data_IF_185751526390
#
_entry.id   IF_185751526390
#
_cell.length_a   1.000
_cell.length_b   1.000
_cell.length_c   1.000
_cell.angle_alpha   90.00
_cell.angle_beta   90.00
_cell.angle_gamma   90.00
#
_symmetry.space_group_name_H-M   'P 1'
#
loop_
_entity.id
_entity.type
_entity.pdbx_description
1 polymer ?
#
# COMPACT_ATOMS: atom_id res chain seq x y z
N UNK A 1 39.58 5.96 -55.63
CA UNK A 1 39.01 6.57 -54.44
C UNK A 1 37.39 7.08 -54.29
N UNK A 2 37.27 5.60 -54.03
CA UNK A 2 35.93 5.78 -53.23
C UNK A 2 35.85 5.33 -51.56
N UNK A 3 35.47 6.72 -50.70
CA UNK A 3 35.73 6.45 -49.23
C UNK A 3 34.16 6.08 -48.76
N UNK A 4 34.09 4.78 -48.54
CA UNK A 4 33.30 4.30 -47.20
C UNK A 4 33.01 4.93 -46.45
N UNK A 5 32.27 5.34 -45.84
CA UNK A 5 32.01 6.40 -44.26
C UNK A 5 30.87 4.94 -43.65
N UNK A 6 31.48 4.42 -42.87
CA UNK A 6 30.80 3.25 -41.69
C UNK A 6 29.89 4.48 -40.64
N UNK A 7 28.58 4.75 -40.89
CA UNK A 7 28.14 5.07 -39.69
C UNK A 7 27.99 3.75 -39.10
N UNK A 8 28.77 4.32 -37.43
CA UNK A 8 28.37 3.42 -36.42
C UNK A 8 27.59 3.68 -35.29
N UNK A 9 26.42 3.53 -36.18
CA UNK A 9 25.01 4.04 -35.08
C UNK A 9 25.13 3.34 -33.27
N UNK A 10 25.74 4.24 -32.63
CA UNK A 10 25.62 3.48 -30.77
C UNK A 10 24.36 3.55 -30.68
N UNK A 11 23.89 2.25 -30.20
CA UNK A 11 22.52 2.30 -29.62
C UNK A 11 22.36 1.94 -28.17
N UNK A 12 22.62 3.64 -27.75
CA UNK A 12 22.83 3.93 -26.78
C UNK A 12 21.66 2.92 -25.91
N UNK A 13 22.55 1.87 -24.93
CA UNK A 13 21.45 1.20 -23.64
C UNK A 13 21.03 1.75 -22.63
N UNK A 14 19.47 2.86 -23.17
CA UNK A 14 19.19 3.11 -21.94
C UNK A 14 18.94 2.24 -20.63
N UNK A 15 19.68 2.61 -19.38
CA UNK A 15 19.66 1.58 -18.18
C UNK A 15 18.48 2.65 -17.48
N UNK A 16 17.66 2.11 -18.09
CA UNK A 16 15.83 2.60 -17.00
C UNK A 16 16.89 2.02 -15.59
N UNK A 17 17.10 3.37 -14.63
CA UNK A 17 17.75 3.20 -13.54
C UNK A 17 15.95 2.51 -12.54
N UNK A 18 16.23 1.42 -12.37
CA UNK A 18 14.92 1.08 -11.24
C UNK A 18 15.04 1.43 -10.41
N UNK A 19 13.89 2.35 -9.89
CA UNK A 19 13.37 3.70 -8.87
C UNK A 19 12.85 2.33 -7.86
N UNK A 20 13.36 2.41 -6.97
CA UNK A 20 12.54 1.53 -5.88
C UNK A 20 10.75 1.87 -5.87
N UNK A 21 10.50 3.24 -5.62
CA UNK A 21 8.90 3.40 -6.09
C UNK A 21 8.67 3.78 -6.91
N UNK A 22 7.95 3.53 -8.28
CA UNK A 22 7.35 3.99 -9.16
C UNK A 22 6.22 4.81 -8.83
N UNK A 23 5.78 6.25 -8.81
CA UNK A 23 4.96 6.87 -8.92
C UNK A 23 4.41 7.15 -10.63
N UNK A 24 2.79 6.79 -10.83
CA UNK A 24 1.90 7.35 -11.75
C UNK A 24 0.96 7.82 -11.18
N UNK A 25 0.20 8.65 -12.20
CA UNK A 25 -1.03 9.11 -11.95
C UNK A 25 -1.71 8.80 -13.23
N UNK A 26 -2.93 7.76 -13.25
CA UNK A 26 -3.82 6.97 -13.74
C UNK A 26 -5.29 7.66 -14.07
N UNK A 27 -5.60 8.64 -15.42
CA UNK A 27 -6.89 8.84 -15.30
C UNK A 27 -7.89 7.53 -16.38
N UNK A 28 -8.44 6.93 -15.71
CA UNK A 28 -9.55 5.76 -16.90
C UNK A 28 -10.34 6.56 -17.23
N UNK A 29 -10.87 5.35 -18.49
CA UNK A 29 -11.87 6.26 -19.72
C UNK A 29 -13.38 6.55 -18.69
N UNK A 30 -13.34 6.28 -17.80
CA UNK A 30 -14.26 7.09 -16.96
C UNK A 30 -14.34 8.12 -16.33
N UNK A 31 -13.14 9.05 -16.66
CA UNK A 31 -13.12 9.84 -15.63
C UNK A 31 -12.07 9.65 -14.34
N UNK A 32 -12.37 8.58 -13.80
CA UNK A 32 -11.76 8.40 -12.13
C UNK A 32 -10.23 8.48 -12.25
N UNK A 33 -9.72 9.64 -11.57
CA UNK A 33 -8.61 9.47 -11.38
C UNK A 33 -7.56 8.97 -10.10
N UNK A 34 -6.50 8.20 -10.27
CA UNK A 34 -5.57 7.38 -9.27
C UNK A 34 -4.16 7.77 -9.44
N UNK A 35 -3.55 8.32 -7.92
CA UNK A 35 -2.39 7.79 -7.92
C UNK A 35 -2.10 6.57 -7.39
N UNK A 36 -1.02 5.98 -8.08
CA UNK A 36 -0.35 4.51 -7.80
C UNK A 36 0.69 4.31 -7.64
N UNK A 37 0.92 4.18 -6.96
CA UNK A 37 2.73 3.83 -6.06
C UNK A 37 2.88 2.12 -5.82
N UNK A 38 3.98 2.01 -7.35
CA UNK A 38 4.16 0.77 -7.13
C UNK A 38 5.77 0.32 -6.39
N UNK A 39 5.79 -0.69 -5.52
CA UNK A 39 6.81 -0.89 -4.08
C UNK A 39 7.23 -2.32 -5.03
N UNK A 40 8.74 -2.73 -5.22
CA UNK A 40 9.40 -3.83 -5.37
C UNK A 40 10.35 -3.95 -4.55
N UNK A 41 11.45 -3.17 -4.10
CA UNK A 41 12.17 -3.10 -2.81
C UNK A 41 11.45 -3.52 -1.17
N UNK A 42 10.76 -4.68 -1.03
CA UNK A 42 10.22 -4.98 0.56
C UNK A 42 10.73 -4.54 1.12
N UNK A 43 12.67 -4.20 1.29
CA UNK A 43 13.32 -4.28 2.54
C UNK A 43 13.00 -2.65 2.98
N UNK A 44 12.68 -1.68 2.12
CA UNK A 44 12.59 -0.45 2.54
C UNK A 44 10.69 -0.51 3.42
N UNK A 45 10.19 -1.20 2.96
CA UNK A 45 8.66 -0.82 3.38
C UNK A 45 8.27 -1.44 4.64
N UNK A 46 8.03 -0.41 5.57
CA UNK A 46 7.65 -0.88 6.98
C UNK A 46 6.05 -0.17 7.41
N UNK A 47 5.99 -1.11 8.58
CA UNK A 47 5.08 -0.41 9.32
C UNK A 47 5.12 0.30 10.13
N UNK A 48 4.42 1.30 10.84
CA UNK A 48 4.60 2.51 11.94
C UNK A 48 3.33 2.44 12.84
N UNK A 49 3.24 1.71 13.84
CA UNK A 49 2.02 2.63 14.91
C UNK A 49 2.51 3.34 15.82
N UNK A 50 3.44 2.78 16.70
CA UNK A 50 3.56 4.04 17.72
C UNK A 50 5.49 3.80 17.74
N UNK A 51 5.38 5.01 18.28
CA UNK A 51 6.98 5.73 18.60
C UNK A 51 7.78 4.39 19.64
N UNK A 52 8.80 3.66 19.21
CA UNK A 52 9.65 2.83 20.42
C UNK A 52 9.80 3.62 21.50
N UNK A 53 10.43 4.66 21.56
CA UNK A 53 10.79 5.42 22.62
C UNK A 53 9.56 5.84 23.64
N UNK A 54 8.80 6.22 23.80
CA UNK A 54 7.40 6.60 24.68
C UNK A 54 6.03 5.97 24.41
N UNK A 55 6.25 4.97 23.49
CA UNK A 55 4.64 4.24 23.28
C UNK A 55 3.82 4.54 22.60
N UNK A 56 3.47 6.57 22.42
CA UNK A 56 2.55 6.78 21.94
C UNK A 56 2.87 6.81 20.33
N UNK A 57 1.40 6.64 19.77
CA UNK A 57 0.98 6.63 18.47
C UNK A 57 1.70 7.44 17.44
N UNK A 58 1.78 7.27 16.40
CA UNK A 58 2.34 8.50 15.15
C UNK A 58 1.69 9.09 15.09
N UNK A 59 0.14 9.06 14.15
CA UNK A 59 -1.04 9.92 14.24
C UNK A 59 -0.60 10.33 12.99
N UNK A 60 0.65 10.75 12.20
CA UNK A 60 1.09 11.61 11.25
C UNK A 60 2.11 11.35 10.79
N UNK A 61 2.55 11.33 9.00
CA UNK A 61 3.76 11.07 8.65
C UNK A 61 4.72 12.07 9.25
N UNK A 62 4.29 13.59 9.15
CA UNK A 62 5.40 14.39 10.01
C UNK A 62 5.84 13.76 11.17
N UNK A 63 5.27 12.97 12.22
CA UNK A 63 5.61 12.36 13.40
C UNK A 63 6.25 11.19 13.15
N UNK A 64 6.56 9.92 12.11
CA UNK A 64 7.04 9.13 11.56
C UNK A 64 8.32 10.03 11.03
N UNK A 65 8.47 10.87 10.51
CA UNK A 65 9.11 11.57 9.68
C UNK A 65 10.55 12.36 10.71
N UNK A 66 9.99 12.59 11.77
CA UNK A 66 10.59 13.09 12.72
C UNK A 66 11.26 12.43 13.93
N UNK A 67 11.13 10.93 13.60
CA UNK A 67 11.57 9.91 14.65
C UNK A 67 12.23 8.82 13.99
N UNK A 68 12.38 8.90 12.26
CA UNK A 68 13.39 8.47 11.26
C UNK A 68 14.73 8.83 11.81
N UNK A 69 15.82 7.39 11.54
CA UNK A 69 17.79 8.31 11.63
C UNK A 69 17.71 8.76 10.97
N UNK A 70 19.01 9.99 11.02
CA UNK A 70 19.25 11.23 10.70
C UNK A 70 19.14 10.79 9.17
N UNK A 71 19.72 9.84 8.84
CA UNK A 71 20.26 8.94 7.42
C UNK A 71 19.31 8.78 7.00
N UNK A 72 18.46 8.55 7.49
CA UNK A 72 16.45 8.00 6.70
C UNK A 72 15.80 9.05 6.30
N UNK A 73 14.95 8.73 5.34
CA UNK A 73 13.88 9.35 4.52
C UNK A 73 13.25 8.66 4.03
N UNK A 74 11.87 9.05 4.70
CA UNK A 74 10.45 8.91 4.05
C UNK A 74 9.78 8.87 2.89
N UNK A 75 10.03 7.79 2.09
CA UNK A 75 9.73 8.18 0.69
C UNK A 75 8.18 8.51 0.25
N UNK A 76 7.60 7.34 0.78
CA UNK A 76 6.18 7.27 0.79
C UNK A 76 5.46 6.47 2.21
N UNK A 77 4.21 7.12 2.26
CA UNK A 77 3.52 6.95 3.34
C UNK A 77 1.84 6.58 2.81
N UNK A 78 1.23 6.36 3.73
CA UNK A 78 -0.23 5.81 3.23
C UNK A 78 -0.64 5.65 4.71
N UNK A 79 -1.77 5.62 5.34
CA UNK A 79 -2.75 4.78 6.40
C UNK A 79 -2.74 3.27 5.90
N UNK A 80 -2.48 2.13 6.71
CA UNK A 80 -2.72 1.04 6.54
C UNK A 80 -4.14 0.43 6.83
N UNK A 81 -4.14 -0.57 7.49
CA UNK A 81 -5.43 -1.30 8.30
C UNK A 81 -6.06 -0.29 9.10
N UNK A 82 -7.06 -0.88 8.93
CA UNK A 82 -8.66 -0.05 10.23
C UNK A 82 -7.99 -0.37 11.23
N UNK A 83 -8.16 0.85 12.37
CA UNK A 83 -8.06 1.20 13.23
C UNK A 83 -9.42 1.20 14.45
N UNK A 84 -9.52 1.71 15.43
CA UNK A 84 -10.38 1.94 16.64
C UNK A 84 -9.96 3.51 17.26
N UNK A 85 -11.06 4.00 17.67
CA UNK A 85 -11.25 5.57 17.98
C UNK A 85 -9.34 5.71 19.02
N UNK A 86 -9.18 4.69 19.44
CA UNK A 86 -8.13 5.11 20.55
C UNK A 86 -6.85 4.36 19.37
N UNK A 87 -6.67 4.77 18.32
CA UNK A 87 -5.39 4.22 17.50
C UNK A 87 -4.90 2.92 17.02
N UNK A 88 -5.81 1.86 17.66
CA UNK A 88 -5.35 0.51 18.20
C UNK A 88 -5.19 -0.10 16.39
N UNK A 89 -4.98 -1.27 16.21
CA UNK A 89 -5.30 -1.54 15.01
C UNK A 89 -7.16 -2.39 15.29
N UNK A 90 -7.91 -2.66 14.24
CA UNK A 90 -9.03 -3.35 14.35
C UNK A 90 -8.34 -4.92 14.10
N UNK A 91 -8.02 -5.31 13.36
CA UNK A 91 -7.29 -7.07 13.80
C UNK A 91 -5.68 -7.13 12.83
N UNK A 92 -5.02 -7.97 12.80
CA UNK A 92 -3.88 -8.49 12.94
C UNK A 92 -2.55 -7.34 12.52
N UNK A 93 -1.80 -7.00 13.18
CA UNK A 93 -0.87 -5.88 13.52
C UNK A 93 -0.08 -6.53 13.80
N UNK A 94 1.23 -7.01 12.54
CA UNK A 94 2.66 -7.42 12.73
C UNK A 94 3.86 -6.50 12.65
N UNK A 95 4.61 -5.46 13.17
CA UNK A 95 5.57 -5.10 13.53
C UNK A 95 7.38 -5.72 13.48
N UNK A 96 7.84 -5.68 12.49
CA UNK A 96 9.48 -6.45 13.21
C UNK A 96 9.51 -7.52 13.37
N UNK A 97 8.36 -8.54 13.09
CA UNK A 97 8.61 -10.01 13.21
C UNK A 97 7.52 -10.45 14.71
N UNK A 98 7.00 -9.13 15.40
CA UNK A 98 6.18 -9.06 16.51
C UNK A 98 4.85 -8.75 15.91
N UNK A 99 4.06 -9.57 16.73
CA UNK A 99 2.19 -9.98 16.85
C UNK A 99 1.92 -8.94 17.86
N UNK A 100 1.58 -7.59 17.49
CA UNK A 100 1.02 -6.30 18.57
C UNK A 100 -0.57 -6.67 18.44
N UNK A 101 -1.08 -6.72 17.62
CA UNK A 101 -2.67 -7.22 17.50
C UNK A 101 -2.92 -8.57 16.82
N UNK A 102 -3.54 -9.63 17.41
CA UNK A 102 -4.36 -10.62 16.60
C UNK A 102 -5.07 -10.54 15.56
N UNK A 103 -4.93 -11.28 14.95
CA UNK A 103 -6.34 -12.07 13.80
C UNK A 103 -7.38 -11.94 14.13
N UNK A 104 -8.06 -10.78 13.45
CA UNK A 104 -9.70 -10.35 14.11
C UNK A 104 -10.84 -11.51 12.94
N UNK A 105 -11.11 -12.79 13.38
CA UNK A 105 -12.00 -13.41 12.50
C UNK A 105 -13.43 -13.27 12.96
N UNK A 106 -13.77 -12.41 13.74
CA UNK A 106 -15.20 -11.92 14.77
C UNK A 106 -16.19 -11.18 13.05
N UNK A 107 -17.25 -11.37 13.09
CA UNK A 107 -18.22 -10.89 12.36
C UNK A 107 -18.68 -9.59 13.38
N UNK A 108 -19.24 -8.80 12.23
CA UNK A 108 -19.62 -7.49 12.37
C UNK A 108 -20.21 -6.32 11.83
N UNK A 109 -20.21 -4.64 11.84
CA UNK A 109 -20.85 -4.03 11.13
C UNK A 109 -19.66 -3.48 10.93
N UNK A 110 -19.88 -2.66 9.25
CA UNK A 110 -18.73 -1.59 8.99
C UNK A 110 -17.72 -2.29 8.28
N UNK A 111 -16.98 -1.44 7.27
CA UNK A 111 -16.11 -2.43 5.87
C UNK A 111 -15.27 -3.14 6.38
N UNK A 112 -14.80 -3.38 7.16
CA UNK A 112 -13.67 -3.94 7.85
C UNK A 112 -14.47 -5.66 7.94
N UNK A 113 -15.38 -5.94 8.79
CA UNK A 113 -16.43 -6.51 8.51
C UNK A 113 -17.14 -7.32 7.08
N UNK A 114 -17.21 -6.60 6.11
CA UNK A 114 -17.27 -6.82 4.84
C UNK A 114 -16.43 -8.04 4.18
N UNK A 115 -16.81 -9.22 3.98
CA UNK A 115 -15.88 -10.59 3.66
C UNK A 115 -16.13 -10.30 2.36
N UNK A 116 -14.98 -11.24 2.07
CA UNK A 116 -14.45 -11.73 2.83
C UNK A 116 -13.36 -10.44 3.52
N UNK A 117 -12.79 -10.15 4.20
CA UNK A 117 -11.43 -9.08 4.39
C UNK A 117 -10.19 -9.95 4.73
N UNK A 118 -9.07 -9.17 4.32
CA UNK A 118 -8.04 -9.50 3.94
C UNK A 118 -6.48 -9.60 5.31
N UNK A 119 -5.45 -9.84 4.61
CA UNK A 119 -4.14 -9.74 5.23
C UNK A 119 -3.20 -9.14 4.26
N UNK A 120 -2.81 -8.01 4.32
CA UNK A 120 -1.56 -8.03 3.52
C UNK A 120 -0.02 -8.06 4.63
N UNK A 121 0.53 -9.17 3.91
CA UNK A 121 2.14 -9.48 4.90
C UNK A 121 2.74 -9.49 4.31
N UNK A 122 4.46 -9.35 4.45
CA UNK A 122 5.63 -8.71 3.55
C UNK A 122 6.96 -9.36 4.82
N UNK A 123 7.77 -10.20 4.01
CA UNK A 123 9.26 -9.44 4.76
C UNK A 123 9.91 -8.92 3.74
N UNK A 124 11.48 -9.12 3.72
CA UNK A 124 12.32 -8.18 2.56
C UNK A 124 12.63 -8.84 1.60
N UNK A 125 11.62 -10.30 1.31
CA UNK A 125 11.70 -11.28 0.16
C UNK A 125 10.27 -11.43 -0.71
N UNK A 126 9.29 -11.67 -0.12
CA UNK A 126 7.99 -11.61 -0.60
C UNK A 126 7.26 -11.18 -0.06
N UNK A 127 6.45 -10.57 -0.65
CA UNK A 127 4.60 -9.89 -0.07
C UNK A 127 3.53 -10.92 -0.43
N UNK A 128 2.31 -11.23 0.00
CA UNK A 128 1.66 -11.04 -0.21
C UNK A 128 0.39 -11.01 0.34
N UNK A 129 -1.31 -10.82 -0.41
CA UNK A 129 -2.34 -10.20 0.14
C UNK A 129 -3.22 -11.92 0.12
N UNK A 130 -3.84 -11.81 1.30
CA UNK A 130 -4.52 -13.38 1.72
C UNK A 130 -6.02 -12.79 2.07
N UNK A 131 -7.09 -13.92 2.03
CA UNK A 131 -8.37 -13.58 2.63
C UNK A 131 -7.86 -13.94 3.98
N UNK A 132 -8.54 -13.42 5.04
CA UNK A 132 -8.57 -14.05 6.45
C UNK A 132 -8.21 -15.61 6.44
N UNK A 133 -9.11 -16.04 5.93
CA UNK A 133 -9.70 -17.30 6.14
C UNK A 133 -8.12 -18.40 5.51
N UNK A 134 -7.70 -17.61 4.84
CA UNK A 134 -6.39 -18.13 4.20
C UNK A 134 -5.65 -18.15 4.62
N UNK A 135 -5.35 -16.71 5.36
CA UNK A 135 -4.15 -16.28 6.31
C UNK A 135 -3.99 -17.54 7.76
N UNK A 136 -5.59 -17.79 8.02
CA UNK A 136 -5.32 -18.51 9.45
C UNK A 136 -5.62 -20.03 9.37
N UNK A 137 -5.08 -20.18 7.88
CA UNK A 137 -4.98 -22.13 8.15
C UNK A 137 -3.17 -22.11 8.25
N UNK A 138 -2.57 -21.22 7.62
CA UNK A 138 -0.74 -21.40 7.46
C UNK A 138 -0.24 -20.74 9.02
N UNK A 139 0.90 -21.02 9.14
CA UNK A 139 1.91 -20.20 9.80
C UNK A 139 2.82 -19.46 8.62
N UNK A 140 2.72 -17.92 8.94
CA UNK A 140 2.93 -17.22 8.09
C UNK A 140 4.97 -16.56 8.71
N UNK A 141 5.81 -17.03 8.48
CA UNK A 141 7.12 -15.96 9.03
C UNK A 141 7.20 -14.52 8.24
N UNK A 142 6.21 -13.25 8.50
CA UNK A 142 6.15 -12.41 8.12
C UNK A 142 7.24 -11.47 8.91
N UNK A 143 7.11 -10.64 8.59
CA UNK A 143 8.08 -9.11 9.49
C UNK A 143 7.32 -8.03 9.63
N UNK A 144 6.37 -8.09 8.41
CA UNK A 144 5.07 -7.16 8.46
C UNK A 144 3.70 -7.97 8.49
N UNK A 145 2.37 -6.95 8.87
CA UNK A 145 1.31 -7.92 8.56
C UNK A 145 0.70 -6.48 8.86
N UNK A 146 -0.60 -6.17 8.22
CA UNK A 146 -1.89 -5.49 8.46
C UNK A 146 -2.83 -5.99 7.70
N UNK A 147 -4.38 -6.48 8.79
CA UNK A 147 -5.16 -6.75 8.54
C UNK A 147 -6.37 -5.65 8.42
N UNK A 148 -6.95 -6.03 7.34
CA UNK A 148 -7.73 -5.17 6.46
C UNK A 148 -8.96 -5.31 5.88
N UNK A 149 -9.81 -4.46 5.47
CA UNK A 149 -10.85 -5.52 4.59
C UNK A 149 -12.21 -3.80 4.12
N UNK A 150 -12.54 -4.40 3.24
CA UNK A 150 -12.74 -5.87 2.38
C UNK A 150 -11.66 -6.05 1.13
N UNK A 151 -11.58 -7.51 1.43
CA UNK A 151 -10.98 -7.79 -0.38
C UNK A 151 -11.41 -7.36 -1.24
N UNK A 152 -10.56 -6.77 -2.28
CA UNK A 152 -11.75 -5.55 -3.50
C UNK A 152 -11.44 -6.40 -4.83
N UNK A 153 -9.78 -7.23 -4.71
CA UNK A 153 -10.07 -7.94 -6.18
C UNK A 153 -9.54 -9.48 -5.39
N UNK A 154 -10.01 -10.74 -5.89
CA UNK A 154 -9.46 -11.97 -5.32
C UNK A 154 -9.83 -12.92 -6.52
N UNK A 155 -8.01 -13.65 -6.57
CA UNK A 155 -8.04 -14.42 -7.46
C UNK A 155 -8.03 -13.50 -9.23
N UNK A 156 -8.55 -12.43 -9.20
CA UNK A 156 -8.30 -11.61 -10.23
C UNK A 156 -9.99 -11.48 -10.14
N UNK A 157 -10.69 -11.83 -9.53
CA UNK A 157 -12.53 -11.07 -9.63
C UNK A 157 -12.79 -10.17 -8.99
N UNK A 158 -13.58 -9.69 -8.93
CA UNK A 158 -13.82 -8.47 -8.29
C UNK A 158 -14.89 -9.23 -7.08
N UNK A 159 -14.65 -8.47 -5.75
CA UNK A 159 -15.64 -9.15 -4.64
C UNK A 159 -16.89 -8.76 -5.34
N UNK A 160 -17.59 -9.50 -4.96
CA UNK A 160 -19.13 -10.22 -5.44
C UNK A 160 -20.14 -9.27 -4.39
N UNK A 161 -19.42 -9.35 -3.14
CA UNK A 161 -20.22 -7.88 -2.39
C UNK A 161 -21.07 -6.61 -3.18
N UNK A 162 -19.71 -6.27 -4.30
CA UNK A 162 -19.87 -4.94 -4.84
C UNK A 162 -20.50 -4.52 -6.04
N UNK A 163 -21.73 -3.72 -5.45
CA UNK A 163 -22.84 -3.52 -6.68
C UNK A 163 -22.35 -2.24 -7.41
N UNK A 164 -21.98 -2.79 -8.65
CA UNK A 164 -22.21 -1.62 -9.93
C UNK A 164 -22.71 -0.72 -9.78
N UNK A 165 -23.85 -0.40 -9.65
CA UNK A 165 -24.63 0.71 -9.76
C UNK A 165 -24.50 1.33 -7.71
N UNK A 166 -23.87 0.92 -7.06
CA UNK A 166 -23.44 1.56 -5.75
C UNK A 166 -23.73 3.35 -5.64
N UNK A 167 -24.09 3.94 -4.95
CA UNK A 167 -24.01 5.07 -4.52
C UNK A 167 -23.35 5.51 -3.77
N UNK A 168 -22.17 4.80 -3.23
CA UNK A 168 -21.67 4.73 -2.01
C UNK A 168 -20.14 5.32 -2.13
N UNK A 169 -20.00 6.26 -2.62
CA UNK A 169 -18.79 7.30 -3.09
C UNK A 169 -18.02 7.82 -2.31
N UNK A 170 -16.77 7.42 -2.43
CA UNK A 170 -15.74 8.40 -1.23
C UNK A 170 -14.26 8.45 -1.67
N UNK A 171 -13.53 8.94 -1.07
CA UNK A 171 -11.86 8.57 -1.63
C UNK A 171 -11.96 7.59 -0.79
N UNK A 172 -10.76 6.12 -1.65
CA UNK A 172 -10.59 5.17 -1.13
C UNK A 172 -8.92 4.91 -1.32
N UNK A 173 -8.51 4.12 -0.40
CA UNK A 173 -7.22 3.55 -0.74
C UNK A 173 -7.59 2.39 -0.31
N UNK A 174 -6.06 1.36 -1.22
CA UNK A 174 -5.63 0.14 -1.19
C UNK A 174 -4.45 -0.38 -1.62
N UNK A 175 -4.78 -1.46 -1.79
CA UNK A 175 -3.09 -2.49 -2.04
C UNK A 175 -3.94 -3.18 -3.08
N UNK A 176 -2.59 -3.56 -4.11
CA UNK A 176 -2.81 -5.02 -4.96
C UNK A 176 -1.35 -5.51 -5.08
N UNK A 177 -1.08 -6.66 -5.34
CA UNK A 177 -0.15 -7.40 -5.55
C UNK A 177 -0.01 -8.14 -6.97
N UNK A 178 1.09 -8.17 -7.73
CA UNK A 178 1.33 -8.74 -8.87
C UNK A 178 2.54 -9.17 -9.19
N UNK A 179 2.71 -10.24 -9.07
CA UNK A 179 4.30 -11.35 -9.34
C UNK A 179 5.47 -10.54 -8.36
N UNK A 180 4.89 -10.47 -6.62
CA UNK A 180 5.65 -9.84 -5.94
C UNK A 180 5.57 -8.48 -5.56
N UNK A 181 5.11 -7.64 -6.87
CA UNK A 181 5.22 -6.07 -6.65
C UNK A 181 3.67 -5.72 -5.94
N UNK A 182 4.32 -4.47 -4.70
CA UNK A 182 3.20 -3.65 -3.73
C UNK A 182 2.71 -2.59 -4.83
N UNK A 183 1.18 -2.71 -5.46
CA UNK A 183 0.70 -1.82 -5.88
C UNK A 183 -0.51 -0.90 -4.64
N UNK A 184 0.56 0.62 -4.42
CA UNK A 184 -0.44 1.26 -3.15
C UNK A 184 -1.26 2.16 -3.88
N UNK A 185 -2.58 2.06 -3.62
CA UNK A 185 -3.46 3.42 -4.83
C UNK A 185 -4.52 3.67 -3.90
N UNK A 186 -4.24 5.04 -4.64
CA UNK A 186 -5.61 5.87 -3.63
C UNK A 186 -6.34 6.84 -4.68
N UNK A 187 -7.13 6.56 -4.80
CA UNK A 187 -8.44 7.77 -5.75
C UNK A 187 -8.42 9.37 -5.44
N UNK A 188 -8.37 10.29 -6.79
CA UNK A 188 -8.20 11.53 -6.20
C UNK A 188 -9.72 12.27 -6.04
N UNK A 189 -10.41 11.38 -6.72
CA UNK A 189 -11.83 11.70 -6.89
C UNK A 189 -13.08 10.72 -6.10
N UNK A 190 -13.97 10.97 -5.90
CA UNK A 190 -15.06 9.88 -4.74
C UNK A 190 -15.29 8.78 -5.46
N UNK A 191 -14.93 7.46 -5.53
CA UNK A 191 -15.52 6.54 -6.30
C UNK A 191 -16.31 5.62 -5.29
N UNK A 192 -17.24 4.78 -5.92
CA UNK A 192 -17.48 3.34 -5.41
C UNK A 192 -16.87 2.25 -5.12
N UNK A 193 -17.14 1.46 -4.27
CA UNK A 193 -16.08 0.08 -4.02
C UNK A 193 -16.10 -0.84 -5.39
N UNK A 194 -16.79 -0.61 -6.27
CA UNK A 194 -16.54 -1.47 -7.30
C UNK A 194 -15.87 -0.76 -8.73
N UNK A 195 -15.85 0.57 -8.26
CA UNK A 195 -15.07 1.56 -9.24
C UNK A 195 -13.65 1.14 -9.30
N UNK A 196 -13.77 1.04 -7.51
CA UNK A 196 -12.38 1.31 -6.99
C UNK A 196 -11.76 -0.32 -7.44
N UNK A 197 -11.92 -1.52 -6.94
CA UNK A 197 -12.25 -3.13 -7.62
C UNK A 197 -11.84 -2.86 -9.26
N UNK A 198 -12.73 -2.26 -9.98
CA UNK A 198 -12.17 -2.65 -11.57
C UNK A 198 -11.13 -1.95 -11.98
N UNK A 199 -10.62 -0.93 -11.17
CA UNK A 199 -9.24 -0.42 -11.49
C UNK A 199 -8.09 -1.31 -11.07
N UNK A 200 -8.29 -1.93 -9.70
CA UNK A 200 -7.04 -2.96 -9.74
C UNK A 200 -7.10 -3.79 -10.80
N UNK A 201 -8.89 -4.35 -11.03
CA UNK A 201 -8.72 -5.76 -11.71
C UNK A 201 -8.42 -5.32 -13.17
N UNK A 202 -8.53 -4.35 -13.38
CA UNK A 202 -8.66 -3.87 -15.33
C UNK A 202 -7.21 -3.32 -15.37
N UNK A 203 -6.63 -2.10 -14.79
CA UNK A 203 -5.79 -1.36 -15.30
C UNK A 203 -4.63 -1.72 -14.46
N UNK A 204 -4.74 -2.42 -13.25
CA UNK A 204 -3.46 -3.17 -12.86
C UNK A 204 -3.26 -4.51 -12.64
N UNK A 205 -4.28 -5.67 -13.24
CA UNK A 205 -4.61 -6.75 -13.29
C UNK A 205 -3.79 -7.39 -12.52
N UNK A 206 -3.94 -7.05 -11.26
CA UNK A 206 -3.24 -7.61 -9.50
C UNK A 206 -4.15 -8.91 -9.55
N UNK A 207 -3.72 -10.01 -8.61
CA UNK A 207 -4.00 -11.18 -8.77
C UNK A 207 -4.90 -11.20 -7.39
N UNK A 208 -4.41 -10.01 -6.25
CA UNK A 208 -5.14 -10.04 -4.92
C UNK A 208 -5.40 -8.16 -4.58
N UNK A 209 -6.39 -7.62 -4.46
CA UNK A 209 -6.00 -6.34 -3.77
C UNK A 209 -7.13 -6.43 -2.66
N UNK A 210 -6.45 -5.59 -1.55
CA UNK A 210 -7.24 -5.52 0.06
C UNK A 210 -7.65 -3.87 -0.12
N UNK A 211 -8.90 -3.51 0.21
CA UNK A 211 -8.94 -2.15 0.52
C UNK A 211 -8.48 -1.95 1.76
N UNK A 212 -7.99 -0.62 2.45
CA UNK A 212 -7.06 -0.08 3.42
C UNK A 212 -7.85 0.58 4.05
N UNK A 213 -7.97 1.80 4.91
CA UNK A 213 -8.51 2.40 5.94
C UNK A 213 -9.08 3.78 4.58
N UNK A 214 -10.00 3.46 4.57
CA UNK A 214 -10.52 4.55 3.40
C UNK A 214 -11.89 5.47 4.01
N UNK A 215 -11.67 5.45 5.24
CA UNK A 215 -12.56 6.83 6.06
C UNK A 215 -11.46 7.61 5.96
N UNK A 216 -10.68 7.07 6.35
CA UNK A 216 -9.32 8.12 6.52
C UNK A 216 -8.26 7.73 5.31
N UNK A 217 -8.68 8.67 4.37
CA UNK A 217 -7.52 8.15 3.35
C UNK A 217 -6.61 9.33 2.80
N UNK A 218 -5.02 9.32 3.27
CA UNK A 218 -4.29 9.82 3.21
C UNK A 218 -2.79 9.50 2.22
N UNK A 219 -1.95 10.14 1.82
CA UNK A 219 -1.27 9.95 0.97
C UNK A 219 -0.11 11.03 1.14
N UNK A 220 1.39 10.53 1.41
CA UNK A 220 2.72 10.92 1.64
C UNK A 220 3.81 10.43 0.03
N UNK A 221 4.02 11.77 -0.49
CA UNK A 221 5.01 11.10 -1.54
C UNK A 221 6.05 12.22 -2.08
N UNK A 222 7.35 11.94 -1.09
CA UNK A 222 8.52 12.59 -0.82
C UNK A 222 8.68 13.28 -2.10
N UNK A 223 8.60 12.89 -3.70
CA UNK A 223 8.92 13.16 -5.09
C UNK A 223 7.95 14.42 -5.10
N UNK A 224 6.73 14.46 -5.26
CA UNK A 224 5.66 15.29 -5.39
C UNK A 224 5.19 16.57 -4.40
N UNK A 225 6.26 16.16 -3.21
CA UNK A 225 5.88 16.93 -2.08
C UNK A 225 4.53 16.95 -1.42
N UNK A 226 3.79 15.80 -1.56
CA UNK A 226 2.26 15.53 -1.55
C UNK A 226 2.41 15.40 0.18
N UNK A 227 1.94 15.43 1.11
CA UNK A 227 1.55 15.60 2.71
C UNK A 227 0.50 15.62 2.67
N UNK A 228 -0.19 14.80 2.88
CA UNK A 228 -2.07 14.89 3.33
C UNK A 228 -2.17 14.97 5.14
N UNK A 229 -2.60 15.60 5.46
CA UNK A 229 -2.90 16.34 7.01
C UNK A 229 -3.84 16.08 7.46
N UNK A 230 -5.04 16.30 7.09
CA UNK A 230 -6.50 16.62 7.53
C UNK A 230 -6.70 14.92 8.35
N UNK A 231 -5.72 14.49 8.83
CA UNK A 231 -6.40 13.08 9.85
C UNK A 231 -5.83 12.81 10.77
N UNK A 232 -5.70 12.03 12.20
CA UNK A 232 -4.87 11.67 12.81
C UNK A 232 -5.04 9.78 12.29
N UNK A 233 -3.94 9.32 12.75
CA UNK A 233 -4.18 7.73 11.49
C UNK A 233 -3.87 6.71 12.55
N UNK A 234 -4.15 5.56 12.43
CA UNK A 234 -3.88 4.33 13.39
C UNK A 234 -2.69 3.80 12.57
N UNK A 235 -2.35 2.32 12.16
CA UNK A 235 -1.31 1.79 11.29
C UNK A 235 -1.36 3.05 10.21
N UNK A 236 0.40 3.11 9.78
CA UNK A 236 0.72 3.29 8.60
C UNK A 236 1.59 2.56 8.18
N UNK A 237 1.04 2.72 6.94
CA UNK A 237 2.47 1.62 5.96
C UNK A 237 3.44 2.65 5.28
N UNK A 238 4.55 2.35 4.99
CA UNK A 238 5.66 3.44 4.47
C UNK A 238 7.13 2.88 4.13
N UNK A 239 7.49 3.61 2.96
CA UNK A 239 8.90 3.20 2.18
C UNK A 239 10.01 4.69 3.34
N UNK A 240 11.15 3.74 3.32
CA UNK A 240 12.11 4.02 3.94
C UNK A 240 13.16 4.45 3.08
N UNK A 241 13.52 5.32 2.28
CA UNK A 241 14.84 5.56 2.02
C UNK A 241 16.26 5.43 2.77
N UNK A 242 17.03 4.59 2.63
CA UNK A 242 18.04 4.62 3.82
C UNK A 242 19.31 4.83 3.00
N UNK A 243 19.41 5.14 1.75
CA UNK A 243 20.88 5.48 0.72
C UNK A 243 21.80 5.94 1.10
N UNK A 244 21.35 7.10 1.79
CA UNK A 244 22.53 7.79 3.05
C UNK A 244 23.06 7.01 4.46
N UNK A 245 22.33 5.99 4.76
CA UNK A 245 22.60 5.00 5.48
C UNK A 245 24.06 4.48 5.58
N UNK A 246 24.39 3.94 4.22
CA UNK A 246 24.84 3.41 3.80
C UNK A 246 26.32 4.05 3.37
N UNK A 247 26.19 5.08 3.07
CA UNK A 247 27.56 5.81 2.81
C UNK A 247 28.17 6.38 4.54
N UNK A 248 29.22 5.46 5.06
CA UNK A 248 29.69 5.32 6.22
C UNK A 248 31.20 4.86 6.00
#
# INVERSE_FOLDING_TARGET
>A
MKWLVWCLTIYGLLIQSVYAIEHQQVKTAEGDQYDVIAISNLKQLRLFLKNSNNQQYYKSFNNIQKNLKQCERLSFAMNAGMFHRGFSPVGLYVEQAKVIQPLNENKGLGNFFLQPNGVLGWNKKQAFILTTQQYSRRDFNVEYATQSGPMLVIDGKINSLFLPDSQSNKIRNGVGIRNNKLYFVISKNSVSFYRFAQFFQINLKVEQALYLDGSISSLYIQKNKRNDQLFEMGPIVGSVDQTDCQIK
#
